data_IF_765320176311
#
_entry.id   IF_765320176311
#
_cell.length_a   1.000
_cell.length_b   1.000
_cell.length_c   1.000
_cell.angle_alpha   90.00
_cell.angle_beta   90.00
_cell.angle_gamma   90.00
#
_symmetry.space_group_name_H-M   'P 1'
#
loop_
_entity.id
_entity.type
_entity.pdbx_description
1 polymer ?
#
# COMPACT_ATOMS: atom_id res chain seq x y z
N UNK A 1 -10.31 24.17 10.95
CA UNK A 1 -10.50 23.94 9.45
C UNK A 1 -11.65 22.95 9.36
N UNK A 2 -12.93 23.53 8.28
CA UNK A 2 -13.82 21.90 8.35
C UNK A 2 -13.15 20.68 7.62
N UNK A 3 -14.08 20.01 7.09
CA UNK A 3 -13.65 18.47 5.91
C UNK A 3 -13.26 19.15 4.47
N UNK A 4 -14.59 20.25 4.02
CA UNK A 4 -13.91 20.60 2.53
C UNK A 4 -12.39 21.73 2.65
N UNK A 5 -12.42 22.40 3.70
CA UNK A 5 -11.47 22.93 3.54
C UNK A 5 -9.87 22.38 3.77
N UNK A 6 -10.02 20.90 4.01
CA UNK A 6 -8.87 20.19 3.86
C UNK A 6 -8.26 19.51 2.58
N UNK A 7 -7.49 20.28 2.60
CA UNK A 7 -6.48 19.91 1.13
C UNK A 7 -5.25 18.99 1.39
N UNK A 8 -4.84 17.63 1.29
CA UNK A 8 -3.68 17.20 1.15
C UNK A 8 -2.43 17.31 0.93
N UNK A 9 -2.64 18.41 -0.22
CA UNK A 9 -1.20 18.61 -0.82
C UNK A 9 -0.64 19.77 -0.07
N UNK A 10 -1.41 20.57 0.91
CA UNK A 10 -0.51 21.23 1.86
C UNK A 10 0.06 20.60 3.18
N UNK A 11 -0.02 19.62 3.28
CA UNK A 11 0.85 18.88 3.84
C UNK A 11 2.29 17.55 3.51
N UNK A 12 1.64 17.00 2.14
CA UNK A 12 2.47 16.18 1.44
C UNK A 12 2.88 16.57 0.37
N UNK A 13 2.87 17.97 -0.16
CA UNK A 13 3.30 18.48 -1.72
C UNK A 13 4.54 17.66 -2.36
N UNK A 14 4.19 17.69 -3.46
CA UNK A 14 5.16 17.08 -4.75
C UNK A 14 6.42 17.43 -4.59
N UNK A 15 7.68 17.03 -4.70
CA UNK A 15 8.85 16.89 -4.45
C UNK A 15 9.11 17.00 -2.79
N UNK A 16 8.51 16.85 -1.81
CA UNK A 16 8.65 17.23 -0.15
C UNK A 16 9.85 16.17 0.22
N UNK A 17 10.32 15.06 -0.99
CA UNK A 17 11.08 13.90 -0.20
C UNK A 17 12.54 14.00 -1.24
N UNK A 18 13.74 13.33 -0.35
CA UNK A 18 14.72 13.60 -0.84
C UNK A 18 15.33 13.14 -1.88
N UNK A 19 14.33 11.74 -2.58
CA UNK A 19 14.25 11.31 -4.01
C UNK A 19 14.25 11.94 -5.04
N UNK A 20 14.01 11.30 -6.02
CA UNK A 20 13.44 11.98 -7.38
C UNK A 20 11.88 11.53 -7.52
N UNK A 21 11.69 12.55 -8.35
CA UNK A 21 9.94 12.62 -8.67
C UNK A 21 10.26 11.51 -10.42
N UNK A 22 10.21 10.62 -10.47
CA UNK A 22 10.41 9.89 -11.67
C UNK A 22 9.02 8.56 -12.10
N UNK A 23 9.01 8.51 -13.47
CA UNK A 23 7.81 7.26 -14.03
C UNK A 23 8.03 6.39 -14.99
N UNK A 24 8.17 5.14 -15.14
CA UNK A 24 8.33 4.15 -15.69
C UNK A 24 8.23 4.39 -17.27
N UNK A 25 8.94 4.21 -18.20
CA UNK A 25 8.69 4.31 -19.55
C UNK A 25 7.66 3.94 -20.10
N UNK A 26 7.27 2.91 -19.63
CA UNK A 26 6.26 1.73 -19.94
C UNK A 26 4.83 1.83 -19.43
N UNK A 27 4.47 2.81 -18.85
CA UNK A 27 3.41 3.49 -18.04
C UNK A 27 2.28 3.36 -18.50
N UNK A 28 2.17 3.76 -19.58
CA UNK A 28 1.08 3.73 -21.29
C UNK A 28 0.62 2.45 -21.21
N UNK A 29 1.74 1.35 -21.69
CA UNK A 29 1.52 -0.18 -21.89
C UNK A 29 1.02 -0.96 -20.51
N UNK A 30 1.64 -0.04 -19.26
CA UNK A 30 0.95 -1.17 -18.56
C UNK A 30 -0.68 -0.52 -17.64
N UNK A 31 -0.99 0.44 -18.30
CA UNK A 31 -2.23 0.84 -18.35
C UNK A 31 -3.17 0.22 -19.01
N UNK A 32 -2.70 -0.03 -20.34
CA UNK A 32 -3.22 -0.97 -21.37
C UNK A 32 -3.73 -2.55 -21.18
N UNK A 33 -2.60 -2.99 -20.41
CA UNK A 33 -2.47 -4.50 -19.66
C UNK A 33 -3.65 -4.48 -18.75
N UNK A 34 -3.51 -3.45 -17.51
CA UNK A 34 -4.20 -3.52 -16.60
C UNK A 34 -5.88 -3.21 -16.86
N UNK A 35 -6.16 -2.51 -17.97
CA UNK A 35 -7.51 -2.62 -18.36
C UNK A 35 -8.30 -3.39 -18.84
N UNK A 36 -7.13 -4.54 -19.63
CA UNK A 36 -7.24 -5.35 -20.30
C UNK A 36 -7.41 -6.68 -19.22
N UNK A 37 -6.81 -6.35 -18.19
CA UNK A 37 -6.85 -7.36 -17.15
C UNK A 37 -8.62 -7.07 -16.07
N UNK A 38 -8.54 -5.92 -16.07
CA UNK A 38 -9.90 -5.72 -15.96
C UNK A 38 -11.22 -5.80 -15.99
N UNK A 39 -10.65 -6.14 -17.31
CA UNK A 39 -12.17 -6.14 -18.51
C UNK A 39 -12.47 -7.57 -18.61
N UNK A 40 -11.50 -8.76 -18.90
CA UNK A 40 -11.43 -9.75 -19.40
C UNK A 40 -11.25 -10.53 -17.89
N UNK A 41 -10.71 -10.34 -16.89
CA UNK A 41 -10.74 -11.11 -16.09
C UNK A 41 -11.87 -11.10 -14.79
N UNK A 42 -11.33 -9.43 -14.49
CA UNK A 42 -12.37 -9.11 -13.14
C UNK A 42 -13.65 -9.03 -13.38
N UNK A 43 -13.99 -9.94 -13.84
CA UNK A 43 -15.97 -10.35 -14.26
C UNK A 43 -16.90 -10.82 -13.38
N UNK A 44 -16.19 -10.61 -12.20
CA UNK A 44 -16.66 -10.75 -10.91
C UNK A 44 -17.24 -9.20 -10.57
N UNK A 45 -16.47 -8.56 -10.75
CA UNK A 45 -17.35 -7.03 -10.71
C UNK A 45 -17.96 -6.45 -11.53
N UNK A 46 -19.00 -5.79 -11.45
CA UNK A 46 -19.70 -5.36 -11.87
C UNK A 46 -19.01 -3.82 -12.94
N UNK A 47 -19.77 -3.39 -13.69
CA UNK A 47 -19.55 -3.20 -14.86
C UNK A 47 -19.12 -1.18 -14.38
N UNK A 48 -20.11 -1.13 -13.40
CA UNK A 48 -19.70 0.27 -12.49
C UNK A 48 -18.40 0.32 -11.69
N UNK A 49 -18.15 -1.02 -10.92
CA UNK A 49 -17.01 -1.25 -9.96
C UNK A 49 -15.42 -1.26 -11.32
N UNK A 50 -15.53 -2.04 -12.63
CA UNK A 50 -14.42 -2.38 -13.53
C UNK A 50 -14.52 -0.73 -13.60
N UNK A 51 -15.30 0.15 -14.25
CA UNK A 51 -14.84 1.65 -14.45
C UNK A 51 -14.53 2.19 -13.50
N UNK A 52 -14.97 2.02 -11.91
CA UNK A 52 -14.08 2.89 -10.97
C UNK A 52 -12.58 2.72 -11.21
N UNK A 53 -12.54 1.27 -11.10
CA UNK A 53 -10.82 0.89 -11.08
C UNK A 53 -10.00 1.41 -12.35
N UNK A 54 -10.58 1.56 -13.64
CA UNK A 54 -9.99 1.83 -14.45
C UNK A 54 -9.57 3.55 -14.08
N UNK A 55 -10.41 4.03 -13.45
CA UNK A 55 -10.48 5.77 -13.02
C UNK A 55 -9.13 6.08 -11.86
N UNK A 56 -9.05 4.54 -11.32
CA UNK A 56 -7.82 4.76 -10.47
C UNK A 56 -6.69 4.99 -10.81
N UNK A 57 -6.41 4.70 -12.11
CA UNK A 57 -5.58 4.63 -12.66
C UNK A 57 -3.85 3.72 -11.86
N UNK A 58 -4.38 2.60 -11.23
CA UNK A 58 -3.51 2.14 -10.53
C UNK A 58 -1.79 1.51 -11.23
N UNK A 59 -2.25 1.62 -12.14
CA UNK A 59 -0.38 1.53 -12.88
C UNK A 59 0.42 2.41 -13.01
N UNK A 60 -0.25 3.97 -12.70
CA UNK A 60 0.63 4.97 -12.65
C UNK A 60 1.16 4.99 -11.11
N UNK A 61 0.97 4.45 -10.02
CA UNK A 61 1.48 3.84 -9.09
C UNK A 61 2.42 2.89 -9.14
N UNK A 62 2.06 1.88 -9.74
CA UNK A 62 3.48 1.14 -10.33
C UNK A 62 4.53 1.60 -11.00
N UNK A 63 4.12 2.44 -11.84
CA UNK A 63 5.16 3.20 -12.68
C UNK A 63 6.09 4.13 -12.01
N UNK A 64 5.27 4.98 -11.34
CA UNK A 64 6.28 5.94 -10.31
C UNK A 64 6.88 5.40 -9.56
N UNK A 65 6.56 4.48 -8.61
CA UNK A 65 7.57 3.43 -7.48
C UNK A 65 8.26 3.03 -8.22
N UNK A 66 8.11 2.32 -9.02
CA UNK A 66 9.31 1.60 -9.73
C UNK A 66 9.61 1.37 -11.23
N UNK A 67 10.26 3.11 -11.67
CA UNK A 67 10.41 3.39 -12.41
C UNK A 67 11.39 2.82 -13.26
N UNK A 68 12.47 1.98 -13.05
CA UNK A 68 13.45 1.31 -13.89
C UNK A 68 13.52 0.07 -14.11
N UNK A 69 11.73 -0.51 -13.77
CA UNK A 69 11.61 -1.74 -14.04
C UNK A 69 11.48 -2.19 -15.70
N UNK A 70 12.47 -3.26 -16.03
CA UNK A 70 11.99 -3.60 -17.39
C UNK A 70 10.34 -3.87 -17.91
N UNK A 71 9.89 -3.63 -19.00
CA UNK A 71 8.64 -3.80 -18.94
C UNK A 71 8.21 -5.37 -18.69
N UNK A 72 8.98 -6.29 -18.51
CA UNK A 72 8.94 -7.40 -18.06
C UNK A 72 8.85 -7.83 -16.60
N UNK A 73 9.85 -7.33 -16.25
CA UNK A 73 9.63 -6.74 -14.35
C UNK A 73 8.39 -6.39 -14.01
N UNK A 74 8.05 -5.41 -14.71
CA UNK A 74 6.53 -4.62 -14.43
C UNK A 74 5.36 -5.41 -14.31
N UNK A 75 5.12 -6.52 -15.18
CA UNK A 75 4.16 -7.29 -15.53
C UNK A 75 3.40 -7.66 -14.17
N UNK A 76 4.17 -8.66 -13.11
CA UNK A 76 3.80 -8.68 -12.27
C UNK A 76 3.82 -7.60 -11.09
N UNK A 77 4.64 -6.86 -10.89
CA UNK A 77 4.78 -6.01 -9.74
C UNK A 77 2.97 -5.23 -10.28
N UNK A 78 2.65 -5.01 -11.20
CA UNK A 78 1.62 -4.02 -12.07
C UNK A 78 0.08 -4.66 -11.38
N UNK A 79 0.58 -6.33 -12.43
CA UNK A 79 -0.66 -7.17 -11.50
C UNK A 79 -0.90 -7.31 -9.71
N UNK A 80 0.18 -7.24 -9.40
CA UNK A 80 0.45 -7.28 -7.66
C UNK A 80 -0.51 -6.11 -7.26
N UNK A 81 -0.36 -4.77 -7.59
CA UNK A 81 -1.07 -3.35 -7.76
C UNK A 81 -2.43 -3.40 -7.65
N UNK A 82 -2.66 -4.16 -8.98
CA UNK A 82 -4.31 -4.38 -9.21
C UNK A 82 -5.22 -4.90 -7.97
N UNK A 83 -4.47 -6.45 -8.02
CA UNK A 83 -5.19 -7.72 -7.33
C UNK A 83 -4.94 -6.84 -6.01
N UNK A 84 -4.26 -6.82 -5.12
CA UNK A 84 -3.87 -5.77 -3.90
C UNK A 84 -5.25 -4.81 -3.65
N UNK A 85 -5.29 -4.08 -3.83
CA UNK A 85 -6.42 -2.94 -3.86
C UNK A 85 -7.46 -3.35 -4.21
N UNK A 86 -7.88 -4.37 -5.13
CA UNK A 86 -8.85 -5.46 -5.21
C UNK A 86 -9.26 -5.67 -4.12
N UNK A 87 -8.57 -6.57 -3.58
CA UNK A 87 -8.65 -7.59 -2.76
C UNK A 87 -9.02 -6.58 -1.38
N UNK A 88 -8.36 -5.79 -0.85
CA UNK A 88 -8.24 -4.66 0.27
C UNK A 88 -10.04 -3.97 0.33
N UNK A 89 -10.19 -3.84 -1.03
CA UNK A 89 -11.54 -2.86 -1.25
C UNK A 89 -12.66 -4.42 -0.81
N UNK A 90 -12.44 -5.36 -1.05
CA UNK A 90 -13.26 -6.52 -0.12
C UNK A 90 -12.77 -6.83 0.80
N UNK A 91 -12.04 -7.25 1.90
CA UNK A 91 -11.76 -7.25 3.30
C UNK A 91 -12.32 -6.22 4.17
N UNK A 92 -12.55 -5.35 3.44
CA UNK A 92 -13.33 -4.21 4.13
C UNK A 92 -14.52 -4.48 4.17
N UNK A 93 -15.35 -5.32 3.88
CA UNK A 93 -16.46 -5.56 4.90
C UNK A 93 -16.77 -6.84 4.68
N UNK A 94 -16.10 -8.28 4.54
CA UNK A 94 -15.51 -9.41 4.98
C UNK A 94 -15.71 -9.44 6.78
N UNK A 95 -16.05 -10.39 6.87
CA UNK A 95 -15.99 -10.82 8.79
C UNK A 95 -14.78 -11.60 8.47
N UNK A 96 -14.47 -11.47 9.99
CA UNK A 96 -12.60 -11.94 10.43
C UNK A 96 -12.50 -13.44 9.85
N UNK A 97 -13.53 -14.31 10.24
CA UNK A 97 -13.40 -16.03 8.89
C UNK A 97 -13.02 -15.70 7.62
N UNK A 98 -14.00 -14.73 7.21
CA UNK A 98 -13.61 -14.63 5.63
C UNK A 98 -12.43 -13.82 5.25
N UNK A 99 -11.80 -12.97 6.09
CA UNK A 99 -10.61 -12.15 5.64
C UNK A 99 -9.62 -13.44 6.33
N UNK A 100 -9.25 -14.02 7.17
CA UNK A 100 -9.08 -15.55 7.62
C UNK A 100 -8.62 -16.37 6.76
N UNK A 101 -9.47 -16.59 6.00
CA UNK A 101 -9.98 -17.88 4.47
C UNK A 101 -9.21 -17.18 3.17
N UNK A 102 -9.76 -16.00 3.19
CA UNK A 102 -8.93 -14.87 1.72
C UNK A 102 -7.48 -15.15 2.52
N UNK A 103 -7.04 -15.02 3.32
CA UNK A 103 -4.92 -14.90 3.70
C UNK A 103 -4.68 -16.07 3.34
N UNK A 104 -5.14 -17.67 3.62
CA UNK A 104 -5.20 -18.61 4.19
C UNK A 104 -4.46 -19.28 2.28
N UNK A 105 -5.69 -19.09 1.82
CA UNK A 105 -5.97 -19.33 0.15
C UNK A 105 -5.17 -18.41 0.06
N UNK A 106 -4.93 -17.44 -0.70
CA UNK A 106 -3.76 -16.70 -1.07
C UNK A 106 -2.14 -16.88 -1.13
N UNK A 107 -2.31 -17.60 0.26
CA UNK A 107 -0.63 -17.67 1.03
C UNK A 107 -0.30 -19.21 0.36
N UNK A 108 -1.55 -20.27 0.73
CA UNK A 108 -1.57 -21.11 -0.38
C UNK A 108 -1.22 -21.17 -1.45
N UNK A 109 -1.73 -20.49 -2.33
CA UNK A 109 -1.68 -20.00 -3.69
C UNK A 109 -0.15 -19.71 -3.96
N UNK A 110 0.56 -18.66 -3.31
CA UNK A 110 1.86 -18.30 -3.54
C UNK A 110 2.92 -19.23 -2.89
N UNK A 111 2.02 -20.26 -2.02
CA UNK A 111 3.21 -21.27 -1.92
C UNK A 111 3.14 -22.72 -2.68
N UNK A 112 2.60 -22.89 -3.86
CA UNK A 112 2.11 -23.10 -5.01
C UNK A 112 1.11 -24.02 -5.55
N UNK A 113 0.12 -24.20 -4.44
CA UNK A 113 -1.27 -24.35 -4.63
C UNK A 113 -1.99 -23.77 -5.95
N UNK A 114 -2.43 -24.47 -6.82
CA UNK A 114 -3.07 -24.00 -7.95
C UNK A 114 -4.49 -23.27 -7.38
N UNK A 115 -4.84 -22.30 -8.32
CA UNK A 115 -6.09 -21.68 -8.28
C UNK A 115 -6.97 -22.22 -8.61
N UNK A 116 -8.24 -22.74 -8.24
CA UNK A 116 -9.54 -23.41 -8.62
C UNK A 116 -10.31 -22.75 -9.99
N UNK A 117 -10.70 -23.72 -11.18
CA UNK A 117 -11.35 -23.18 -11.73
C UNK A 117 -12.28 -22.06 -11.44
N UNK A 118 -13.31 -22.07 -10.38
CA UNK A 118 -14.40 -21.74 -9.74
C UNK A 118 -13.85 -20.71 -9.33
N UNK A 119 -12.58 -20.12 -8.86
CA UNK A 119 -11.87 -19.28 -8.14
C UNK A 119 -12.11 -17.77 -8.98
N UNK A 120 -12.44 -16.48 -8.42
CA UNK A 120 -12.24 -15.35 -8.96
C UNK A 120 -10.88 -14.83 -9.59
N UNK A 121 -10.55 -13.95 -10.03
CA UNK A 121 -9.23 -13.46 -10.65
C UNK A 121 -8.55 -13.06 -9.43
N UNK A 122 -9.27 -13.18 -8.35
CA UNK A 122 -7.92 -12.66 -7.34
C UNK A 122 -7.54 -13.45 -7.52
N UNK A 123 -7.79 -15.21 -7.07
CA UNK A 123 -6.68 -15.64 -7.09
C UNK A 123 -5.97 -16.79 -8.02
N UNK A 124 -6.83 -16.51 -9.10
CA UNK A 124 -5.97 -16.75 -10.49
C UNK A 124 -4.82 -15.70 -10.65
N UNK A 125 -5.12 -14.11 -10.19
CA UNK A 125 -3.90 -13.16 -10.61
C UNK A 125 -2.89 -13.38 -9.78
N UNK A 126 -2.90 -14.44 -8.43
CA UNK A 126 -2.12 -14.69 -7.62
C UNK A 126 -1.25 -15.33 -8.03
N UNK A 127 -2.12 -16.85 -8.47
CA UNK A 127 -1.21 -17.75 -9.05
C UNK A 127 0.11 -17.44 -10.33
N UNK A 128 -0.49 -16.16 -11.00
CA UNK A 128 -0.11 -15.60 -12.20
C UNK A 128 1.19 -14.87 -11.35
N UNK A 129 0.95 -13.75 -10.48
CA UNK A 129 1.98 -13.21 -9.76
C UNK A 129 3.03 -14.60 -8.92
N UNK A 130 2.56 -15.38 -8.69
CA UNK A 130 3.75 -16.43 -8.07
C UNK A 130 4.36 -16.80 -9.08
N UNK A 131 4.21 -17.17 -10.55
CA UNK A 131 4.87 -18.20 -11.54
C UNK A 131 5.67 -16.55 -12.47
N UNK A 132 4.97 -15.72 -12.42
CA UNK A 132 5.95 -14.22 -13.07
C UNK A 132 7.21 -14.31 -12.54
N UNK A 133 7.23 -13.76 -10.68
CA UNK A 133 7.98 -13.61 -10.44
C UNK A 133 8.98 -14.99 -10.19
N UNK A 134 8.58 -15.76 -10.06
CA UNK A 134 9.76 -17.01 -9.27
C UNK A 134 10.06 -17.34 -10.87
N UNK A 135 9.85 -16.89 -12.27
CA UNK A 135 10.50 -17.05 -13.32
C UNK A 135 11.91 -15.91 -13.61
N UNK A 136 12.01 -15.16 -12.99
CA UNK A 136 13.18 -14.11 -12.50
C UNK A 136 14.04 -13.58 -11.18
N UNK A 137 13.32 -13.82 -10.09
CA UNK A 137 13.44 -14.00 -9.16
C UNK A 137 14.21 -14.86 -8.35
N UNK A 138 15.21 -15.08 -7.48
CA UNK A 138 15.58 -16.51 -6.66
C UNK A 138 14.42 -16.42 -5.14
N UNK A 139 14.64 -17.79 -5.05
CA UNK A 139 13.60 -18.70 -3.98
C UNK A 139 13.86 -17.77 -2.36
N UNK A 140 14.70 -17.27 -2.70
CA UNK A 140 15.24 -16.43 -0.97
C UNK A 140 14.33 -15.17 -1.07
N UNK A 141 14.49 -14.63 -2.05
CA UNK A 141 13.32 -13.30 -2.34
C UNK A 141 12.00 -13.69 -2.26
N UNK A 142 11.30 -14.85 -3.05
CA UNK A 142 10.12 -15.01 -3.30
C UNK A 142 9.58 -15.56 -1.72
N UNK A 143 10.17 -16.25 -1.00
CA UNK A 143 9.15 -16.94 0.34
C UNK A 143 9.36 -15.70 0.89
N UNK A 144 10.42 -14.83 1.08
CA UNK A 144 10.53 -13.08 1.63
C UNK A 144 8.81 -12.17 1.27
N UNK A 145 9.03 -12.21 -0.08
CA UNK A 145 7.42 -12.10 -0.22
C UNK A 145 6.41 -12.24 -0.01
N UNK A 146 6.43 -14.14 0.13
CA UNK A 146 5.42 -14.39 1.04
C UNK A 146 5.25 -14.27 1.99
N UNK A 147 6.09 -14.39 2.71
CA UNK A 147 5.54 -14.18 4.36
C UNK A 147 5.23 -12.38 4.40
N UNK A 148 5.94 -11.54 3.86
CA UNK A 148 5.54 -10.15 3.78
C UNK A 148 4.15 -10.35 3.76
N UNK A 149 3.51 -10.41 2.46
CA UNK A 149 1.82 -11.00 2.11
C UNK A 149 0.91 -11.25 3.58
N UNK A 150 1.75 -12.51 3.89
CA UNK A 150 1.07 -13.05 5.12
C UNK A 150 0.95 -11.90 6.07
N UNK A 151 1.92 -11.25 6.52
CA UNK A 151 1.64 -10.41 7.61
C UNK A 151 1.11 -9.00 7.23
N UNK A 152 1.14 -8.56 6.20
CA UNK A 152 -0.15 -7.71 5.80
C UNK A 152 -1.64 -8.05 6.16
N UNK A 153 -2.01 -9.02 6.16
CA UNK A 153 -2.89 -9.66 6.67
C UNK A 153 -3.24 -10.20 8.20
N UNK A 154 -2.29 -11.07 8.73
CA UNK A 154 -2.20 -11.41 9.86
C UNK A 154 -2.44 -10.62 11.22
N UNK A 155 -1.00 -9.82 11.16
CA UNK A 155 -1.00 -8.78 11.74
C UNK A 155 -1.62 -7.62 11.51
N UNK A 156 -1.96 -7.20 10.20
CA UNK A 156 -2.23 -5.95 9.59
C UNK A 156 -3.55 -5.92 9.74
N UNK A 157 -4.26 -6.12 8.84
CA UNK A 157 -5.57 -6.64 8.23
C UNK A 157 -6.63 -6.65 9.72
N UNK A 158 -6.44 -8.27 10.31
CA UNK A 158 -7.26 -9.04 10.88
C UNK A 158 -7.13 -8.34 12.74
N UNK A 159 -5.91 -7.54 12.60
CA UNK A 159 -5.83 -6.87 13.80
C UNK A 159 -6.43 -5.20 13.81
N UNK A 160 -7.12 -5.17 13.08
CA UNK A 160 -8.00 -3.68 12.91
C UNK A 160 -9.09 -4.03 12.97
N UNK A 161 -9.61 -5.44 12.30
CA UNK A 161 -11.46 -5.87 12.72
C UNK A 161 -11.85 -5.40 14.18
N UNK A 162 -11.47 -5.65 15.46
CA UNK A 162 -12.18 -5.77 16.21
C UNK A 162 -12.76 -3.90 16.80
N UNK A 163 -11.22 -3.11 16.25
CA UNK A 163 -11.56 -1.31 16.32
C UNK A 163 -12.41 -0.99 15.04
N UNK A 164 -12.18 -1.80 14.14
CA UNK A 164 -13.45 -1.11 12.66
C UNK A 164 -14.55 -2.18 13.35
N UNK A 165 -15.08 -3.09 14.12
CA UNK A 165 -16.62 -3.40 14.72
C UNK A 165 -16.87 -2.21 15.92
N UNK A 166 -16.25 -2.40 16.85
CA UNK A 166 -16.39 -1.44 18.14
C UNK A 166 -16.38 0.30 17.55
N UNK A 167 -16.48 0.81 16.09
CA UNK A 167 -15.89 1.97 15.79
C UNK A 167 -15.45 3.02 16.70
N UNK A 168 -14.27 2.66 16.71
CA UNK A 168 -13.07 2.93 18.07
C UNK A 168 -11.96 2.66 17.80
N UNK A 169 -10.98 3.74 17.38
CA UNK A 169 -9.40 3.69 17.52
C UNK A 169 -8.80 3.19 18.33
N UNK A 170 -7.57 2.29 18.08
CA UNK A 170 -6.80 1.83 19.06
C UNK A 170 -6.07 2.84 19.72
N UNK A 171 -5.31 2.85 21.03
CA UNK A 171 -4.27 3.95 21.36
C UNK A 171 -2.93 4.02 20.10
N UNK A 172 -2.71 5.22 20.01
CA UNK A 172 -1.78 5.69 19.24
C UNK A 172 -0.55 5.06 18.56
N UNK A 173 0.25 4.58 20.26
CA UNK A 173 0.98 3.48 20.25
C UNK A 173 1.01 2.37 19.63
N UNK A 174 -0.61 1.69 19.75
CA UNK A 174 -0.88 0.22 19.21
C UNK A 174 -1.69 0.28 17.76
N UNK A 175 -1.93 1.49 17.34
CA UNK A 175 -2.49 1.74 15.82
C UNK A 175 -1.29 2.02 15.37
N UNK A 176 0.00 3.13 15.56
CA UNK A 176 1.17 3.09 14.56
C UNK A 176 1.88 1.09 14.37
N UNK A 177 1.63 0.61 15.75
CA UNK A 177 2.57 -1.07 15.12
C UNK A 177 1.17 -1.73 14.75
N UNK A 178 0.37 -1.81 14.81
CA UNK A 178 -0.89 -2.53 13.56
C UNK A 178 -0.71 -1.91 12.35
N UNK A 179 -0.43 -0.52 12.06
CA UNK A 179 -0.55 0.35 10.67
C UNK A 179 0.44 0.02 9.93
N UNK A 180 1.46 -0.50 11.01
CA UNK A 180 2.84 -0.94 9.67
C UNK A 180 2.91 -1.82 9.00
N UNK A 181 2.00 -3.11 9.38
CA UNK A 181 1.50 -4.11 8.67
C UNK A 181 0.01 -3.98 7.71
N UNK A 182 -0.90 -2.91 8.50
CA UNK A 182 -2.22 -2.97 7.93
C UNK A 182 -2.22 -1.76 6.38
N UNK A 183 -1.54 -1.04 6.40
CA UNK A 183 -0.75 -0.58 4.84
C UNK A 183 -0.37 -1.29 3.79
N UNK A 184 -0.01 -2.02 4.41
CA UNK A 184 0.11 -3.02 2.97
C UNK A 184 1.52 -3.05 2.33
N UNK A 185 2.35 -2.48 2.71
CA UNK A 185 3.47 -1.83 2.00
C UNK A 185 4.99 -2.69 2.34
N UNK A 186 4.65 -3.25 2.89
CA UNK A 186 6.24 -4.49 3.21
C UNK A 186 6.84 -5.45 1.49
N UNK A 187 5.50 -5.87 1.27
CA UNK A 187 5.65 -6.67 0.06
C UNK A 187 6.06 -6.05 -1.21
N UNK A 188 5.82 -4.63 -1.12
CA UNK A 188 6.06 -3.52 -2.57
C UNK A 188 7.42 -3.04 -2.21
N UNK A 189 7.92 -2.80 -0.91
CA UNK A 189 9.04 -2.23 -0.82
C UNK A 189 10.37 -3.22 -1.08
N UNK A 190 10.42 -4.79 -1.35
CA UNK A 190 11.06 -5.31 -1.56
C UNK A 190 11.30 -5.61 -3.18
N UNK A 191 10.24 -4.82 -3.86
CA UNK A 191 10.54 -4.66 -4.87
C UNK A 191 11.61 -3.49 -5.69
N UNK A 192 12.42 -2.85 -4.83
CA UNK A 192 13.64 -2.16 -4.89
C UNK A 192 14.91 -3.47 -5.13
N UNK A 193 14.57 -4.42 -4.58
CA UNK A 193 15.61 -5.67 -4.93
C UNK A 193 15.39 -5.88 -6.69
N UNK A 194 14.68 -6.00 -6.80
CA UNK A 194 13.83 -6.52 -8.26
C UNK A 194 15.00 -5.35 -9.81
N UNK A 195 14.43 -3.50 -8.77
CA UNK A 195 14.90 -2.72 -9.85
C UNK A 195 16.17 -2.63 -9.92
N UNK A 196 16.84 -2.76 -8.29
CA UNK A 196 18.37 -2.72 -8.35
C UNK A 196 19.19 -4.41 -8.93
N UNK A 197 18.28 -4.98 -9.28
CA UNK A 197 18.88 -6.16 -9.38
C UNK A 197 19.77 -6.97 -8.29
N UNK A 198 19.77 -6.66 -6.87
CA UNK A 198 20.13 -7.07 -5.68
C UNK A 198 20.20 -7.12 -4.92
N UNK A 199 19.67 -8.47 -4.79
CA UNK A 199 18.94 -9.37 -3.84
C UNK A 199 19.79 -9.30 -2.21
N UNK A 200 19.42 -8.72 -1.44
CA UNK A 200 20.15 -9.05 0.27
C UNK A 200 19.82 -10.13 0.58
N UNK A 201 21.74 -10.81 0.77
CA UNK A 201 21.32 -11.73 1.61
C UNK A 201 20.29 -11.88 2.90
N UNK A 202 20.63 -13.11 3.43
CA UNK A 202 19.40 -13.59 4.54
C UNK A 202 20.32 -12.65 5.90
N UNK A 203 21.11 -12.48 5.94
CA UNK A 203 21.88 -12.23 7.30
C UNK A 203 22.13 -10.00 7.41
N UNK A 204 21.76 -10.16 6.59
CA UNK A 204 22.06 -8.82 6.01
C UNK A 204 20.30 -8.35 5.75
N UNK A 205 19.75 -8.86 5.30
CA UNK A 205 18.01 -8.37 5.48
C UNK A 205 17.51 -8.33 6.73
N UNK A 206 17.64 -9.55 7.60
CA UNK A 206 17.44 -9.43 8.91
C UNK A 206 18.01 -8.65 9.89
N UNK A 207 19.22 -8.18 9.61
CA UNK A 207 20.20 -7.31 10.31
C UNK A 207 18.99 -5.96 10.19
N UNK A 208 19.13 -5.89 12.19
CA UNK A 208 18.09 -4.84 13.09
C UNK A 208 17.90 -3.83 12.64
N UNK A 209 18.88 -3.12 12.29
CA UNK A 209 19.06 -1.71 11.35
C UNK A 209 18.14 -1.66 9.79
N UNK A 210 18.55 -2.63 9.30
CA UNK A 210 17.56 -2.99 7.55
C UNK A 210 16.30 -3.14 8.10
N UNK A 211 15.79 -3.82 9.29
CA UNK A 211 14.68 -4.10 9.55
C UNK A 211 13.91 -2.49 10.18
N UNK A 212 14.88 -2.10 10.92
CA UNK A 212 14.11 -0.54 10.97
C UNK A 212 14.16 0.60 10.61
N UNK A 213 15.05 0.18 8.96
CA UNK A 213 14.74 1.33 7.99
C UNK A 213 13.90 1.20 7.20
N UNK A 214 13.16 -0.65 7.03
CA UNK A 214 12.16 -1.20 6.28
C UNK A 214 11.01 -0.74 6.86
N UNK A 215 10.46 -0.40 8.59
CA UNK A 215 9.45 -0.44 9.56
C UNK A 215 9.41 0.99 9.30
N UNK A 216 10.40 2.20 9.42
CA UNK A 216 10.16 3.76 8.84
C UNK A 216 9.83 3.96 7.44
N UNK A 217 10.67 3.20 6.62
CA UNK A 217 9.51 3.66 5.05
C UNK A 217 8.18 3.20 5.05
N UNK A 218 8.13 1.92 5.88
CA UNK A 218 6.45 1.43 5.59
C UNK A 218 5.78 2.37 6.06
N UNK A 219 5.79 3.03 7.58
CA UNK A 219 5.16 3.87 8.54
C UNK A 219 5.02 5.18 7.69
N UNK A 220 6.13 5.62 6.92
CA UNK A 220 6.18 7.02 6.25
C UNK A 220 4.97 7.36 4.92
N UNK A 221 4.91 5.35 4.14
CA UNK A 221 3.79 5.40 3.27
C UNK A 221 2.50 5.25 4.13
N UNK A 222 2.78 5.04 5.25
CA UNK A 222 1.26 4.31 5.89
C UNK A 222 0.87 6.12 5.90
N UNK A 223 1.67 6.84 6.46
CA UNK A 223 1.49 8.37 7.22
C UNK A 223 0.85 9.38 5.67
N UNK A 224 1.57 8.89 4.47
CA UNK A 224 1.39 9.45 3.19
C UNK A 224 -0.50 8.87 2.98
N UNK A 225 -0.66 7.49 3.22
CA UNK A 225 -1.90 7.32 3.31
C UNK A 225 -2.98 7.98 3.88
N UNK A 226 -3.07 7.55 5.19
CA UNK A 226 -3.76 8.66 6.22
C UNK A 226 -3.85 10.29 5.51
N UNK A 227 -3.14 10.54 5.43
CA UNK A 227 -3.32 12.16 4.98
C UNK A 227 -3.88 12.29 3.91
N UNK A 228 -3.13 11.69 2.44
CA UNK A 228 -3.80 11.52 1.60
C UNK A 228 -5.41 10.87 1.24
N UNK A 229 -5.87 10.06 1.89
CA UNK A 229 -7.37 9.34 2.24
C UNK A 229 -8.09 10.31 3.01
N UNK A 230 -7.57 10.86 4.35
CA UNK A 230 -9.11 11.47 4.62
C UNK A 230 -9.91 12.12 4.54
N UNK A 231 -10.20 12.78 3.51
CA UNK A 231 -11.22 13.48 2.62
C UNK A 231 -11.85 12.32 2.40
N UNK A 232 -11.73 11.92 1.42
CA UNK A 232 -12.44 10.17 1.13
C UNK A 232 -12.89 9.83 2.60
N UNK A 233 -12.53 9.37 3.96
CA UNK A 233 -12.43 8.73 4.85
C UNK A 233 -13.37 9.52 5.91
N UNK A 234 -13.23 10.63 5.70
CA UNK A 234 -14.15 11.85 6.41
C UNK A 234 -15.62 11.83 6.03
N UNK A 235 -15.66 11.55 4.43
CA UNK A 235 -16.59 11.16 4.14
C UNK A 235 -17.52 9.79 3.70
N UNK A 236 -16.88 9.19 4.08
CA UNK A 236 -17.09 7.91 4.41
C UNK A 236 -17.96 7.68 5.95
N UNK A 237 -17.12 8.39 7.28
CA UNK A 237 -17.75 8.48 8.28
C UNK A 237 -17.44 7.44 9.60
N UNK A 238 -17.09 6.29 8.87
CA UNK A 238 -17.20 5.01 9.70
C UNK A 238 -15.70 4.53 9.82
N UNK A 239 -14.65 5.04 9.01
CA UNK A 239 -13.33 4.55 9.44
C UNK A 239 -12.59 4.92 10.57
N UNK A 240 -12.11 4.44 11.26
CA UNK A 240 -11.12 4.40 12.37
C UNK A 240 -9.83 4.62 12.41
N UNK A 241 -9.27 3.36 11.60
CA UNK A 241 -7.89 3.39 10.72
C UNK A 241 -6.85 4.40 10.17
N UNK A 242 -7.51 5.45 10.66
CA UNK A 242 -6.17 7.18 10.28
C UNK A 242 -5.64 7.92 11.27
N UNK A 243 -4.28 8.25 11.26
CA UNK A 243 -3.67 8.63 12.42
C UNK A 243 -4.56 9.76 12.69
N UNK A 244 -5.08 10.48 11.71
CA UNK A 244 -5.84 12.02 12.04
C UNK A 244 -6.82 11.59 13.04
N UNK A 245 -7.50 10.86 12.71
CA UNK A 245 -8.60 9.95 13.82
C UNK A 245 -8.05 9.69 15.12
N UNK A 246 -7.16 9.02 15.01
CA UNK A 246 -6.26 8.32 16.46
C UNK A 246 -5.96 9.52 17.21
N UNK A 247 -4.88 10.59 16.46
CA UNK A 247 -4.44 11.26 16.98
C UNK A 247 -5.97 12.22 17.85
N UNK A 248 -6.76 12.37 17.22
CA UNK A 248 -8.36 13.40 17.78
C UNK A 248 -8.80 12.74 19.21
N UNK A 249 -8.89 11.60 18.95
CA UNK A 249 -9.48 11.15 20.29
C UNK A 249 -8.58 10.59 21.55
N UNK A 250 -6.92 10.60 20.93
CA UNK A 250 -6.06 10.39 22.29
C UNK A 250 -5.94 11.55 22.83
N UNK A 251 -5.47 12.72 21.97
CA UNK A 251 -5.28 13.91 22.69
C UNK A 251 -6.58 15.63 22.13
N UNK A 252 -7.36 14.60 21.89
CA UNK A 252 -8.78 15.92 21.88
C UNK A 252 -8.20 17.17 20.80
N UNK A 253 -7.60 16.57 20.26
CA UNK A 253 -7.45 17.66 19.06
C UNK A 253 -8.20 18.43 18.19
N UNK A 254 -7.84 19.44 17.59
CA UNK A 254 -8.68 19.92 16.29
C UNK A 254 -8.27 19.05 15.08
N UNK A 255 -9.01 19.18 14.23
CA UNK A 255 -8.60 18.58 12.74
C UNK A 255 -7.60 19.15 12.31
N UNK A 256 -6.96 20.13 12.34
CA UNK A 256 -6.05 21.07 12.20
C UNK A 256 -4.76 20.70 13.17
N UNK A 257 -4.80 20.72 14.33
CA UNK A 257 -3.58 20.40 15.24
C UNK A 257 -3.36 18.91 15.13
N UNK A 258 -4.54 17.89 14.62
CA UNK A 258 -4.05 16.77 14.34
C UNK A 258 -3.59 16.04 13.35
N UNK A 259 -4.37 17.08 12.33
CA UNK A 259 -3.26 16.59 10.72
C UNK A 259 -1.94 17.33 10.79
N UNK A 260 -1.76 18.65 11.71
CA UNK A 260 -0.05 19.42 11.86
C UNK A 260 0.67 17.84 12.70
N UNK A 261 0.04 17.50 13.76
CA UNK A 261 1.11 16.83 14.49
C UNK A 261 1.22 15.22 13.98
N UNK A 262 -0.19 14.57 12.75
CA UNK A 262 -0.10 13.79 11.87
C UNK A 262 1.41 14.26 10.42
N UNK A 263 1.48 15.09 10.09
CA UNK A 263 3.12 15.56 9.58
C UNK A 263 4.09 15.43 10.08
N UNK A 264 3.94 15.99 11.90
CA UNK A 264 5.62 16.29 12.17
C UNK A 264 5.73 14.56 12.54
N UNK A 265 4.56 13.60 13.04
CA UNK A 265 4.90 12.00 13.18
C UNK A 265 5.60 11.80 11.55
N UNK A 266 4.84 11.86 10.79
CA UNK A 266 5.45 11.27 9.16
C UNK A 266 6.87 12.00 8.80
N UNK A 267 7.40 13.11 9.26
CA UNK A 267 8.73 14.00 9.53
C UNK A 267 9.75 12.98 10.54
N UNK A 268 9.07 12.99 11.50
CA UNK A 268 9.86 12.20 12.37
C UNK A 268 10.07 10.73 11.67
N UNK A 269 9.45 9.89 11.21
CA UNK A 269 9.98 8.93 10.57
C UNK A 269 10.87 9.01 9.62
N UNK A 270 10.55 9.80 8.89
CA UNK A 270 11.51 9.90 7.53
C UNK A 270 13.14 10.54 8.28
N UNK A 271 12.67 11.53 9.15
CA UNK A 271 14.31 11.83 9.20
C UNK A 271 15.01 10.48 10.50
N UNK A 272 14.53 9.76 11.00
CA UNK A 272 14.64 8.19 11.34
C UNK A 272 15.63 7.41 10.61
N UNK A 273 14.84 6.89 9.29
CA UNK A 273 14.96 6.41 8.24
C UNK A 273 16.47 7.03 7.57
N UNK A 274 16.34 7.84 7.44
CA UNK A 274 17.70 8.60 6.73
C UNK A 274 19.08 9.00 7.79
N UNK A 275 18.44 8.87 9.40
CA UNK A 275 19.74 8.72 10.08
C UNK A 275 20.13 7.56 10.35
N UNK A 276 19.16 6.47 10.51
CA UNK A 276 19.33 5.32 10.39
C UNK A 276 20.73 4.59 8.68
N UNK A 277 20.42 5.43 7.88
CA UNK A 277 21.10 4.98 6.63
C UNK A 277 22.22 5.88 6.89
N UNK A 278 22.53 6.66 6.81
CA UNK A 278 23.75 7.81 6.89
C UNK A 278 24.69 7.17 7.92
N UNK A 279 23.95 6.87 9.28
CA UNK A 279 24.77 6.58 10.72
C UNK A 279 25.75 5.45 10.74
N UNK A 280 25.12 4.45 9.88
CA UNK A 280 25.20 2.92 9.91
C UNK A 280 25.44 2.24 8.76
N UNK A 281 26.96 2.27 8.51
CA UNK A 281 27.79 1.86 7.45
C UNK A 281 28.81 0.57 7.77
N UNK A 282 28.24 -0.20 8.23
CA UNK A 282 29.09 -1.55 8.77
C UNK A 282 28.68 -2.70 7.96
N UNK A 283 27.92 -2.37 6.85
CA UNK A 283 27.52 -3.52 6.29
C UNK A 283 28.23 -4.42 5.18
N UNK A 284 29.75 -4.00 5.44
CA UNK A 284 30.84 -4.67 4.68
C UNK A 284 30.91 -4.46 3.03
N UNK A 285 31.02 -5.55 2.27
CA UNK A 285 30.92 -5.92 1.11
C UNK A 285 29.01 -5.36 0.73
N UNK A 286 28.16 -5.72 1.17
CA UNK A 286 27.08 -5.31 0.97
C UNK A 286 26.37 -3.95 1.36
N UNK A 287 27.24 -2.86 1.49
CA UNK A 287 27.39 -1.49 1.75
C UNK A 287 26.38 -0.93 0.59
N UNK A 288 27.05 -1.31 -0.98
CA UNK A 288 26.37 -0.78 -1.57
C UNK A 288 25.06 -1.01 -2.05
N UNK A 289 24.91 -2.66 -1.72
CA UNK A 289 23.59 -3.17 -1.63
C UNK A 289 22.57 -2.55 -1.14
N UNK A 290 23.21 -2.37 0.18
CA UNK A 290 21.78 -1.38 1.32
C UNK A 290 21.20 -0.12 0.83
N UNK A 291 22.88 0.64 0.19
CA UNK A 291 22.75 1.72 -0.28
C UNK A 291 21.47 1.86 -1.59
N UNK A 292 21.48 1.12 -2.52
CA UNK A 292 20.33 0.91 -3.60
C UNK A 292 19.42 0.73 -3.08
N UNK A 293 19.20 -0.78 -2.08
CA UNK A 293 17.73 -0.80 -1.35
C UNK A 293 16.56 0.49 -0.86
N UNK A 294 17.60 0.81 -0.04
CA UNK A 294 17.06 2.32 0.69
C UNK A 294 17.27 3.37 -0.79
N UNK A 295 17.97 3.61 -1.75
CA UNK A 295 17.67 4.21 -2.65
C UNK A 295 16.69 4.39 -3.75
N UNK A 296 15.61 2.94 -4.06
CA UNK A 296 15.43 2.44 -4.70
C UNK A 296 13.54 2.38 -4.10
N UNK A 297 13.35 1.98 -2.72
CA UNK A 297 12.12 2.43 -1.86
C UNK A 297 12.17 3.67 -1.28
N UNK A 298 13.11 4.37 -1.58
CA UNK A 298 13.01 6.07 -0.93
C UNK A 298 12.11 6.68 -2.48
N UNK A 299 12.87 6.76 -3.96
CA UNK A 299 12.25 6.67 -4.81
C UNK A 299 10.60 5.74 -5.48
N UNK A 300 10.42 4.85 -4.51
CA UNK A 300 8.70 4.19 -4.10
C UNK A 300 8.20 4.88 -3.36
N UNK A 301 8.57 5.69 -2.22
CA UNK A 301 7.91 6.29 -1.24
C UNK A 301 7.51 7.76 -2.03
N UNK A 302 8.70 8.62 -2.85
CA UNK A 302 8.24 9.32 -3.70
C UNK A 302 7.29 9.13 -4.86
N UNK A 303 7.58 8.53 -5.25
CA UNK A 303 6.49 7.84 -6.66
C UNK A 303 4.85 8.03 -5.89
N UNK A 304 5.21 7.02 -4.91
CA UNK A 304 3.30 6.65 -4.39
C UNK A 304 3.18 8.31 -3.61
N UNK A 305 3.46 9.31 -3.51
CA UNK A 305 3.23 10.11 -2.70
C UNK A 305 2.73 11.41 -4.50
N UNK A 306 3.28 10.81 -4.89
CA UNK A 306 2.94 11.90 -6.52
C UNK A 306 1.61 11.14 -7.18
N UNK A 307 1.78 9.52 -7.09
CA UNK A 307 0.35 8.91 -7.08
C UNK A 307 -0.66 9.34 -6.22
N UNK A 308 -0.58 9.92 -5.13
CA UNK A 308 -1.83 10.64 -4.19
C UNK A 308 -2.24 11.72 -4.77
N UNK A 309 -1.04 12.44 -5.54
CA UNK A 309 -1.44 13.84 -5.95
C UNK A 309 -2.28 13.74 -7.23
N UNK A 310 -2.08 13.08 -7.98
CA UNK A 310 -2.84 12.50 -9.29
C UNK A 310 -3.87 11.85 -9.50
N UNK A 311 -3.87 10.44 -8.60
CA UNK A 311 -5.22 9.84 -8.67
C UNK A 311 -6.70 10.49 -8.70
N UNK A 312 -7.85 9.99 -8.90
CA UNK A 312 -8.91 9.99 -8.80
C UNK A 312 -9.31 9.12 -7.19
N UNK A 313 -8.69 8.19 -7.12
CA UNK A 313 -8.91 7.51 -5.88
C UNK A 313 -9.47 7.74 -4.56
N UNK A 314 -8.41 9.67 -3.79
CA UNK A 314 -8.48 10.14 -3.03
C UNK A 314 -9.59 11.43 -2.69
N UNK A 315 -10.25 11.46 -3.78
CA UNK A 315 -10.95 12.92 -4.38
C UNK A 315 -12.40 12.75 -2.73
N UNK A 316 -12.93 13.92 -2.85
CA UNK A 316 -13.60 14.84 -1.97
C UNK A 316 -14.87 13.70 -2.57
N UNK A 317 -15.64 13.36 -1.32
CA UNK A 317 -17.38 13.02 -2.08
C UNK A 317 -17.41 11.39 -2.41
N UNK A 318 -16.40 10.49 -2.02
CA UNK A 318 -16.38 9.02 -2.29
C UNK A 318 -16.40 8.63 -2.89
N UNK A 319 -16.42 9.35 -4.71
CA UNK A 319 -15.92 9.15 -5.98
C UNK A 319 -15.22 7.91 -6.10
N UNK A 320 -14.21 7.74 -5.53
CA UNK A 320 -12.99 6.83 -5.43
C UNK A 320 -13.74 5.22 -4.84
N UNK A 321 -14.62 5.50 -4.35
CA UNK A 321 -15.02 3.86 -3.77
C UNK A 321 -15.55 3.07 -4.43
N UNK A 322 -14.94 1.64 -5.12
CA UNK A 322 -15.16 0.67 -6.02
C UNK A 322 -16.07 -0.16 -5.36
N UNK A 323 -16.00 -0.37 -3.85
CA UNK A 323 -17.02 -1.32 -3.10
C UNK A 323 -17.38 -0.25 -1.60
N UNK A 324 -18.68 -0.73 -1.12
CA UNK A 324 -19.63 -1.31 -2.01
C UNK A 324 -20.01 -0.96 -3.05
N UNK A 325 -20.76 -0.64 -3.92
CA UNK A 325 -21.64 -0.11 -4.79
C UNK A 325 -22.50 0.27 -3.89
N UNK A 326 -22.53 1.64 -3.55
CA UNK A 326 -23.14 2.29 -2.26
C UNK A 326 -24.60 2.60 -3.18
N UNK A 327 -25.77 2.02 -2.55
CA UNK A 327 -27.44 2.81 -2.50
C UNK A 327 -27.32 3.44 -1.62
N UNK A 328 -26.24 5.10 -1.95
CA UNK A 328 -26.85 5.85 -1.38
C UNK A 328 -27.61 6.60 -1.91
N UNK A 329 -28.75 5.96 -1.45
CA UNK A 329 -30.10 6.87 -1.82
C UNK A 329 -30.34 7.74 -0.59
N UNK A 330 -30.25 9.60 -0.83
CA UNK A 330 -30.15 10.64 0.17
C UNK A 330 -30.86 10.55 1.07
N UNK A 331 -30.55 10.02 2.56
CA UNK A 331 -31.47 9.99 3.28
C UNK A 331 -32.33 11.14 3.67
N UNK A 332 -33.16 11.74 2.71
CA UNK A 332 -34.23 12.75 3.25
C UNK A 332 -34.36 13.23 4.49
N UNK A 333 -33.46 14.40 5.24
CA UNK A 333 -34.14 14.51 7.04
C UNK A 333 -34.98 15.09 6.57
N UNK A 334 -36.09 14.64 7.57
CA UNK A 334 -37.24 15.01 7.57
C UNK A 334 -37.05 15.74 9.29
#
# INVERSE_FOLDING_TARGET
MTPEQFNSTDYLPRGCYPWPDLINPHAEQMGKDMDGWIDNDYTFLTEKQRTIYKKMELHMCTARMWPHLTYEQAIPCNRFMLQYVALDDQVEHSSLEEIQELRIRCTDILRGAQAMPEENALYHHMAMIRDEFRAFMPDLWFERFVYYFYQSFRYGIELEYPYKIAHRPPSLNLYKTIREYSVLMRPYLIFGEIESGLVLPEHIFEHIVVQKMISHMTLVVAWQNDLHSLPKEMAKGTEVFNLVFVLQQEYNLSLEDACAEALRIHNEELASLNGLHNEYREFGEYQEHVDKFVYYAGVGLQGVNTFYLETNRYKHGGVGFAWPEDNLTPKTVK
#
